data_IF_716505600313
#
_entry.id   IF_716505600313
#
_cell.length_a   1.000
_cell.length_b   1.000
_cell.length_c   1.000
_cell.angle_alpha   90.00
_cell.angle_beta   90.00
_cell.angle_gamma   90.00
#
_symmetry.space_group_name_H-M   'P 1'
#
loop_
_entity.id
_entity.type
_entity.pdbx_description
1 polymer ?
#
# COMPACT_ATOMS: atom_id res chain seq x y z
N UNK A 1 -23.96 2.34 -15.27
CA UNK A 1 -24.90 3.50 -15.41
C UNK A 1 -25.47 3.89 -14.20
N UNK A 2 -26.44 2.91 -13.75
CA UNK A 2 -27.56 3.62 -12.67
C UNK A 2 -27.05 3.90 -11.33
N UNK A 3 -25.78 3.80 -10.77
CA UNK A 3 -25.39 3.92 -9.39
C UNK A 3 -24.18 4.89 -9.74
N UNK A 4 -23.99 5.91 -10.79
CA UNK A 4 -23.97 7.11 -10.71
C UNK A 4 -24.61 8.28 -11.31
N UNK A 5 -26.03 7.71 -11.64
CA UNK A 5 -26.82 8.75 -12.57
C UNK A 5 -27.17 10.15 -11.67
N UNK A 6 -26.83 10.89 -12.38
CA UNK A 6 -27.21 12.39 -11.56
C UNK A 6 -25.68 12.99 -10.52
N UNK A 7 -24.88 12.27 -10.27
CA UNK A 7 -23.35 12.97 -10.22
C UNK A 7 -22.85 13.51 -11.57
N UNK A 8 -22.40 14.62 -11.12
CA UNK A 8 -21.49 15.28 -12.22
C UNK A 8 -20.07 15.42 -11.65
N UNK A 9 -19.33 15.04 -10.74
CA UNK A 9 -18.33 15.19 -10.25
C UNK A 9 -16.93 15.51 -11.41
N UNK A 10 -16.24 16.56 -10.61
CA UNK A 10 -15.20 17.85 -11.31
C UNK A 10 -14.07 16.47 -10.73
N UNK A 11 -13.78 15.61 -9.83
CA UNK A 11 -12.33 15.17 -9.17
C UNK A 11 -12.81 13.63 -9.27
N UNK A 12 -11.83 13.01 -9.59
CA UNK A 12 -11.94 10.96 -9.20
C UNK A 12 -11.09 10.87 -8.55
N UNK A 13 -10.62 10.12 -7.68
CA UNK A 13 -9.27 9.48 -7.16
C UNK A 13 -9.94 7.90 -6.63
N UNK A 14 -9.23 7.32 -7.74
CA UNK A 14 -9.31 5.73 -8.19
C UNK A 14 -8.06 4.93 -7.05
N UNK A 15 -8.28 4.80 -5.89
CA UNK A 15 -7.74 4.18 -4.91
C UNK A 15 -8.24 3.05 -4.63
N UNK A 16 -8.69 1.73 -5.85
CA UNK A 16 -9.21 0.95 -5.65
C UNK A 16 -8.50 -0.36 -6.57
N UNK A 17 -8.61 -1.41 -6.59
CA UNK A 17 -8.25 -2.59 -7.35
C UNK A 17 -8.87 -3.68 -7.03
N UNK A 18 -8.90 -4.76 -7.83
CA UNK A 18 -9.51 -6.26 -7.32
C UNK A 18 -8.77 -7.53 -7.60
N UNK A 19 -7.66 -7.84 -6.85
CA UNK A 19 -7.10 -9.58 -6.96
C UNK A 19 -7.86 -10.67 -7.48
N UNK A 20 -7.35 -11.15 -8.64
CA UNK A 20 -7.43 -11.55 -9.19
C UNK A 20 -6.84 -13.16 -9.32
N UNK A 21 -7.12 -14.21 -10.07
CA UNK A 21 -6.13 -15.39 -9.92
C UNK A 21 -4.78 -15.29 -10.60
N UNK A 22 -4.55 -14.22 -11.48
CA UNK A 22 -3.54 -14.22 -12.47
C UNK A 22 -3.38 -12.88 -13.05
N UNK A 23 -2.27 -12.38 -13.37
CA UNK A 23 -1.91 -11.07 -14.00
C UNK A 23 -2.62 -10.83 -15.34
N UNK A 24 -3.49 -11.74 -16.10
CA UNK A 24 -4.27 -11.79 -17.31
C UNK A 24 -5.49 -11.24 -16.87
N UNK A 25 -6.39 -11.93 -15.54
CA UNK A 25 -7.40 -12.10 -15.08
C UNK A 25 -7.12 -10.29 -14.72
N UNK A 26 -6.10 -10.03 -13.75
CA UNK A 26 -5.64 -8.67 -12.97
C UNK A 26 -6.23 -7.52 -14.07
N UNK A 27 -5.75 -7.37 -14.99
CA UNK A 27 -5.43 -6.99 -16.36
C UNK A 27 -6.84 -6.46 -16.98
N UNK A 28 -7.63 -7.71 -16.65
CA UNK A 28 -9.02 -7.64 -17.99
C UNK A 28 -9.80 -6.89 -16.81
N UNK A 29 -9.94 -7.08 -15.32
CA UNK A 29 -10.55 -6.77 -14.43
C UNK A 29 -10.87 -5.17 -14.14
N UNK A 30 -9.26 -4.71 -13.85
CA UNK A 30 -8.55 -3.62 -13.46
C UNK A 30 -8.62 -2.76 -14.61
N UNK A 31 -8.16 -2.86 -15.26
CA UNK A 31 -8.93 -2.07 -16.64
C UNK A 31 -9.86 -1.78 -16.59
N UNK A 32 -10.92 -2.83 -16.74
CA UNK A 32 -12.91 -2.58 -16.84
C UNK A 32 -13.31 -1.77 -16.27
N UNK A 33 -12.29 -1.83 -14.77
CA UNK A 33 -13.16 -1.29 -14.14
C UNK A 33 -12.89 0.50 -13.94
N UNK A 34 -11.61 0.71 -14.39
CA UNK A 34 -11.49 2.41 -14.72
C UNK A 34 -12.01 2.95 -15.97
N UNK A 35 -12.30 1.46 -16.97
CA UNK A 35 -13.21 2.20 -17.84
C UNK A 35 -14.30 2.54 -17.75
N UNK A 36 -15.07 1.18 -16.98
CA UNK A 36 -16.35 1.49 -16.31
C UNK A 36 -16.48 2.57 -16.17
N UNK A 37 -16.17 3.05 -15.18
CA UNK A 37 -16.07 4.43 -13.99
C UNK A 37 -16.13 5.27 -15.07
N UNK A 38 -15.09 5.65 -15.97
CA UNK A 38 -14.66 7.04 -16.36
C UNK A 38 -15.94 7.09 -17.78
N UNK A 39 -15.98 6.11 -18.30
CA UNK A 39 -17.24 5.61 -19.12
C UNK A 39 -18.28 6.10 -18.97
N UNK A 40 -18.92 5.86 -17.74
CA UNK A 40 -20.06 6.34 -16.81
C UNK A 40 -20.41 7.50 -16.36
N UNK A 41 -18.98 8.28 -16.21
CA UNK A 41 -19.21 9.58 -15.96
C UNK A 41 -19.14 10.83 -17.41
N UNK A 42 -18.36 10.04 -18.24
CA UNK A 42 -17.82 10.92 -19.54
C UNK A 42 -19.59 12.01 -19.73
N UNK A 43 -20.68 11.12 -20.19
CA UNK A 43 -22.17 12.00 -20.34
C UNK A 43 -22.31 13.68 -19.36
N UNK A 44 -21.81 13.93 -18.20
CA UNK A 44 -22.29 14.67 -17.30
C UNK A 44 -21.43 15.99 -17.94
N UNK A 45 -19.85 15.59 -18.86
CA UNK A 45 -18.68 16.25 -19.37
C UNK A 45 -18.21 17.31 -17.71
N UNK A 46 -18.65 17.15 -16.58
CA UNK A 46 -17.95 17.74 -15.73
C UNK A 46 -16.45 17.48 -15.02
N UNK A 47 -15.77 16.35 -15.56
CA UNK A 47 -14.53 15.77 -15.25
C UNK A 47 -13.35 16.62 -15.68
N UNK A 48 -12.63 17.23 -14.74
CA UNK A 48 -11.35 18.04 -14.75
C UNK A 48 -10.24 17.35 -14.14
N UNK A 49 -10.02 16.59 -13.08
CA UNK A 49 -9.23 15.72 -12.79
C UNK A 49 -9.25 14.30 -12.43
N UNK A 50 -8.37 13.48 -12.83
CA UNK A 50 -8.53 11.66 -11.78
C UNK A 50 -7.13 11.52 -11.94
N UNK A 51 -6.85 11.12 -10.74
CA UNK A 51 -5.97 10.91 -9.58
C UNK A 51 -6.19 9.06 -9.84
N UNK A 52 -4.90 8.50 -10.37
CA UNK A 52 -5.17 6.74 -9.96
C UNK A 52 -4.16 6.61 -9.45
N UNK A 53 -3.99 6.21 -8.13
CA UNK A 53 -3.23 5.36 -7.34
C UNK A 53 -2.84 3.89 -7.84
N UNK A 54 -1.08 3.54 -8.27
CA UNK A 54 -0.87 2.03 -8.25
C UNK A 54 -0.02 2.04 -7.08
N UNK A 55 1.07 1.91 -7.78
CA UNK A 55 2.50 1.62 -6.51
C UNK A 55 3.88 1.02 -7.89
N UNK A 56 4.62 0.34 -6.71
CA UNK A 56 6.05 -0.03 -7.06
C UNK A 56 6.06 -0.84 -8.05
N UNK A 57 5.18 -1.81 -7.70
CA UNK A 57 5.12 -3.10 -9.01
C UNK A 57 5.19 -2.49 -10.45
N UNK A 58 4.67 -0.80 -10.47
CA UNK A 58 5.13 -0.58 -11.74
C UNK A 58 7.06 -1.03 -12.28
N UNK A 59 7.88 -0.58 -11.21
CA UNK A 59 9.26 -1.11 -11.45
C UNK A 59 9.98 -2.19 -11.06
N UNK A 60 8.95 -3.06 -10.28
CA UNK A 60 9.25 -4.37 -9.83
C UNK A 60 8.79 -5.52 -10.61
N UNK A 61 7.57 -4.95 -11.44
CA UNK A 61 7.04 -6.28 -12.07
C UNK A 61 5.68 -6.78 -11.17
N UNK A 62 4.98 -7.34 -11.98
CA UNK A 62 3.87 -8.68 -10.84
C UNK A 62 4.72 -9.37 -9.82
N UNK A 63 3.77 -9.89 -8.44
CA UNK A 63 4.34 -11.10 -7.57
C UNK A 63 5.46 -12.25 -8.17
N UNK A 64 4.96 -12.45 -9.48
CA UNK A 64 5.43 -13.31 -9.32
C UNK A 64 6.52 -13.36 -9.91
N UNK A 65 7.14 -11.94 -10.71
CA UNK A 65 8.27 -11.69 -11.40
C UNK A 65 9.65 -11.15 -10.34
N UNK A 66 9.53 -11.05 -9.14
CA UNK A 66 10.41 -10.52 -8.49
C UNK A 66 11.67 -11.16 -7.97
N UNK A 67 11.56 -12.85 -8.97
CA UNK A 67 12.84 -13.32 -8.93
C UNK A 67 13.42 -13.89 -9.70
N UNK A 68 12.89 -13.43 -11.21
CA UNK A 68 13.32 -13.97 -12.54
C UNK A 68 13.92 -13.39 -12.98
N UNK A 69 14.30 -11.89 -12.71
CA UNK A 69 14.97 -10.88 -13.72
C UNK A 69 16.52 -10.29 -12.99
N UNK A 70 16.63 -9.36 -13.46
CA UNK A 70 17.65 -8.59 -12.62
C UNK A 70 17.35 -7.82 -12.13
N UNK A 71 17.88 -7.81 -10.69
CA UNK A 71 17.50 -6.88 -9.65
C UNK A 71 16.92 -4.90 -10.54
N UNK A 72 15.96 -4.65 -10.03
CA UNK A 72 15.61 -3.16 -10.44
C UNK A 72 16.57 -2.49 -9.58
N UNK A 73 17.39 -1.06 -10.40
CA UNK A 73 17.95 -0.05 -9.76
C UNK A 73 17.05 0.41 -9.11
N UNK A 74 17.50 0.67 -7.83
CA UNK A 74 17.22 1.48 -6.80
C UNK A 74 18.15 2.99 -6.32
N UNK A 75 17.34 3.90 -6.33
CA UNK A 75 16.28 4.31 -5.87
C UNK A 75 15.18 4.18 -7.41
N UNK A 76 14.00 3.87 -7.32
CA UNK A 76 13.03 4.04 -8.49
C UNK A 76 12.50 5.31 -8.42
N UNK A 77 12.85 6.04 -9.65
CA UNK A 77 12.29 6.86 -10.45
C UNK A 77 11.90 7.10 -11.76
N UNK A 78 10.57 7.87 -11.93
CA UNK A 78 9.57 7.75 -13.00
C UNK A 78 9.92 7.99 -14.04
N UNK A 79 11.14 8.59 -14.47
CA UNK A 79 11.57 8.24 -15.99
C UNK A 79 11.88 6.55 -16.32
N UNK A 80 12.17 5.96 -15.36
CA UNK A 80 12.07 4.67 -15.46
C UNK A 80 11.24 3.80 -16.42
N UNK A 81 11.28 3.43 -17.57
CA UNK A 81 10.66 2.42 -18.61
C UNK A 81 9.32 1.81 -17.99
N UNK A 82 8.13 1.30 -18.23
CA UNK A 82 7.36 0.04 -18.03
C UNK A 82 8.27 -0.96 -18.34
N UNK A 83 8.46 -2.42 -17.45
CA UNK A 83 8.90 -3.34 -17.64
C UNK A 83 8.28 -4.00 -19.32
N UNK A 84 9.34 -4.69 -19.53
CA UNK A 84 8.63 -5.63 -20.79
C UNK A 84 7.85 -7.07 -20.13
N UNK A 85 6.72 -6.77 -19.46
CA UNK A 85 6.03 -7.61 -18.29
C UNK A 85 4.46 -7.04 -18.40
N UNK A 86 3.81 -8.18 -18.39
CA UNK A 86 2.21 -7.89 -18.28
C UNK A 86 1.98 -6.99 -16.35
N UNK A 87 1.09 -6.14 -16.66
CA UNK A 87 0.94 -5.86 -15.26
C UNK A 87 -0.27 -4.79 -15.42
N UNK A 88 -1.14 -5.11 -14.34
CA UNK A 88 -2.49 -4.26 -14.90
C UNK A 88 -2.19 -2.88 -14.14
N UNK A 89 -1.35 -2.11 -13.65
CA UNK A 89 -1.31 -0.83 -13.10
C UNK A 89 -0.76 -0.11 -15.12
N UNK A 90 -0.08 -1.13 -16.02
CA UNK A 90 -0.27 -0.11 -16.83
C UNK A 90 -1.43 -0.15 -17.81
N UNK A 91 -2.48 -1.27 -17.71
CA UNK A 91 -3.65 -1.39 -18.38
C UNK A 91 -4.19 -0.34 -17.94
N UNK A 92 -4.20 -0.16 -16.17
CA UNK A 92 -4.97 0.68 -15.93
C UNK A 92 -4.46 2.37 -16.08
N UNK A 93 -3.34 2.88 -16.10
CA UNK A 93 -2.75 3.90 -16.86
C UNK A 93 -3.44 3.95 -18.57
N UNK A 94 -2.97 3.55 -19.01
CA UNK A 94 -3.82 3.31 -20.59
C UNK A 94 -5.43 3.80 -20.57
N UNK A 95 -6.15 3.11 -19.94
CA UNK A 95 -7.08 3.67 -19.66
C UNK A 95 -7.59 4.62 -19.63
N UNK A 96 -7.07 5.63 -18.21
CA UNK A 96 -6.99 7.21 -17.72
C UNK A 96 -6.60 7.46 -18.96
N UNK A 97 -5.30 7.28 -19.78
CA UNK A 97 -4.69 8.32 -20.76
C UNK A 97 -5.71 8.44 -22.08
N UNK A 98 -6.02 7.38 -22.22
CA UNK A 98 -6.80 7.16 -23.46
C UNK A 98 -8.80 7.69 -23.12
N UNK A 99 -9.14 8.09 -21.94
CA UNK A 99 -10.35 8.46 -21.69
C UNK A 99 -9.57 10.17 -21.45
N UNK A 100 -8.29 10.33 -20.97
CA UNK A 100 -8.18 11.60 -20.83
C UNK A 100 -8.14 12.26 -22.45
N UNK A 101 -7.31 11.79 -22.80
CA UNK A 101 -7.22 12.16 -24.40
C UNK A 101 -8.81 12.30 -25.20
N UNK A 102 -9.78 11.66 -24.71
CA UNK A 102 -10.66 11.65 -25.68
C UNK A 102 -11.82 12.56 -24.74
N UNK A 103 -11.97 12.88 -23.25
CA UNK A 103 -12.49 13.77 -22.53
C UNK A 103 -12.17 15.27 -22.36
N UNK A 104 -10.83 15.56 -22.47
CA UNK A 104 -10.19 16.34 -22.02
C UNK A 104 -9.65 17.00 -20.86
N UNK A 105 -10.04 15.87 -19.76
CA UNK A 105 -9.81 16.28 -17.87
C UNK A 105 -7.89 15.79 -18.17
N UNK A 106 -7.42 16.14 -16.85
CA UNK A 106 -5.83 16.13 -16.74
C UNK A 106 -5.91 14.82 -15.48
N UNK A 107 -4.61 14.46 -15.26
CA UNK A 107 -4.71 13.11 -14.66
C UNK A 107 -3.44 13.31 -13.73
N UNK A 108 -3.16 12.07 -13.18
CA UNK A 108 -1.93 12.74 -12.15
C UNK A 108 -1.68 10.93 -11.90
N UNK A 109 -0.56 10.31 -11.80
CA UNK A 109 -0.62 8.73 -11.15
C UNK A 109 0.28 9.05 -9.50
N UNK A 110 -0.49 7.69 -9.03
CA UNK A 110 0.59 8.32 -7.79
C UNK A 110 1.13 6.70 -7.69
N UNK A 111 2.42 6.77 -6.99
CA UNK A 111 2.79 5.10 -6.85
C UNK A 111 3.59 4.98 -5.41
N UNK A 112 2.83 5.00 -4.73
CA UNK A 112 3.02 4.57 -3.28
C UNK A 112 3.96 3.27 -3.28
N UNK A 113 4.83 3.35 -2.16
CA UNK A 113 5.50 2.08 -1.33
C UNK A 113 4.38 1.15 -0.91
N UNK A 114 4.60 0.33 0.53
CA UNK A 114 3.81 -0.28 1.09
C UNK A 114 3.05 0.76 1.75
N UNK A 115 1.93 1.01 1.51
CA UNK A 115 0.88 1.71 2.28
C UNK A 115 0.42 1.41 3.24
N UNK A 116 0.95 2.53 4.44
CA UNK A 116 0.30 2.05 6.23
C UNK A 116 -1.10 3.07 6.31
N UNK A 117 -2.27 2.19 6.72
CA UNK A 117 -3.52 3.20 6.63
C UNK A 117 -4.19 2.02 7.24
N UNK A 118 -5.30 2.55 8.28
CA UNK A 118 -6.49 1.65 8.79
C UNK A 118 -7.58 1.10 7.47
N UNK A 119 -7.51 0.31 7.09
CA UNK A 119 -8.91 -0.23 6.48
C UNK A 119 -9.69 -1.93 6.52
N UNK A 120 -10.23 -1.97 7.18
CA UNK A 120 -10.81 -3.24 7.23
C UNK A 120 -11.59 -3.78 6.01
N UNK A 121 -11.11 -5.00 5.65
CA UNK A 121 -11.53 -5.91 4.37
C UNK A 121 -10.49 -5.62 3.69
N UNK A 122 -9.20 -4.61 3.64
CA UNK A 122 -8.71 -4.39 2.49
C UNK A 122 -7.95 -5.89 1.83
N UNK A 123 -7.12 -5.96 0.57
CA UNK A 123 -6.36 -7.01 0.61
C UNK A 123 -5.06 -7.16 0.74
N UNK A 124 -4.28 -5.48 0.71
CA UNK A 124 -2.87 -5.64 1.13
C UNK A 124 -3.02 -4.14 2.82
N UNK A 125 -2.80 -5.11 3.90
CA UNK A 125 -2.66 -3.82 5.36
C UNK A 125 -1.58 -4.63 5.91
N UNK A 126 -0.63 -4.32 6.03
CA UNK A 126 0.36 -4.46 6.21
C UNK A 126 0.47 -4.16 8.28
N UNK A 127 0.37 -2.95 8.07
CA UNK A 127 0.45 -2.19 9.46
C UNK A 127 -0.47 -2.91 10.62
N UNK A 128 -2.22 -3.25 9.98
CA UNK A 128 -2.73 -4.18 10.56
C UNK A 128 -2.80 -5.65 11.12
N UNK A 129 -1.95 -5.91 10.44
CA UNK A 129 -1.18 -7.29 10.18
C UNK A 129 -0.37 -7.29 11.62
N UNK A 130 0.31 -6.14 11.42
CA UNK A 130 1.43 -6.52 12.19
C UNK A 130 1.13 -6.12 14.05
N UNK A 131 -0.03 -4.72 14.26
CA UNK A 131 -0.28 -4.82 15.11
C UNK A 131 -1.78 -6.07 15.43
N UNK A 132 -2.13 -6.69 14.60
CA UNK A 132 -2.97 -7.87 15.16
C UNK A 132 -1.93 -9.05 15.75
N UNK A 133 -0.41 -9.34 14.72
CA UNK A 133 0.55 -10.32 15.19
C UNK A 133 1.22 -9.87 16.58
N UNK A 134 1.55 -8.27 16.63
CA UNK A 134 1.91 -7.96 17.98
C UNK A 134 1.06 -8.25 19.49
N UNK A 135 0.02 -7.92 18.85
CA UNK A 135 -1.24 -8.47 20.09
C UNK A 135 -1.13 -10.00 20.30
N UNK A 136 -1.13 -10.51 19.52
CA UNK A 136 -1.25 -12.04 19.96
C UNK A 136 -0.09 -12.48 20.60
N UNK A 137 1.09 -11.57 20.21
CA UNK A 137 2.54 -12.13 20.71
C UNK A 137 2.62 -12.28 21.84
N UNK A 138 1.93 -10.89 22.31
CA UNK A 138 1.97 -10.49 24.06
C UNK A 138 0.83 -11.08 24.41
N UNK A 139 -0.45 -11.78 23.81
CA UNK A 139 -1.30 -12.00 24.62
C UNK A 139 -0.58 -13.75 25.47
N UNK A 140 -0.41 -14.34 24.56
CA UNK A 140 0.24 -15.81 24.34
C UNK A 140 1.95 -16.18 25.09
N UNK A 141 2.64 -14.72 25.49
CA UNK A 141 3.88 -15.03 25.74
C UNK A 141 4.84 -15.39 24.33
N UNK A 142 4.36 -15.93 23.49
CA UNK A 142 5.12 -16.34 22.30
C UNK A 142 5.89 -15.61 21.85
N UNK A 143 7.51 -15.90 21.07
CA UNK A 143 8.54 -14.71 20.49
C UNK A 143 7.80 -14.09 19.69
N UNK A 144 8.30 -12.87 19.82
CA UNK A 144 7.58 -11.37 18.52
C UNK A 144 8.87 -11.95 17.54
N UNK A 145 9.00 -12.56 16.25
CA UNK A 145 9.73 -13.07 15.47
C UNK A 145 9.52 -11.78 13.96
N UNK A 146 10.64 -11.38 13.85
CA UNK A 146 10.62 -10.61 12.44
C UNK A 146 10.18 -11.75 11.24
N UNK A 147 9.48 -11.42 10.68
CA UNK A 147 8.89 -12.53 9.74
C UNK A 147 9.99 -12.91 8.31
N UNK A 148 10.16 -11.83 7.84
CA UNK A 148 11.21 -11.25 6.72
C UNK A 148 12.18 -11.54 6.49
N UNK A 149 13.07 -11.57 5.50
CA UNK A 149 14.10 -11.65 4.69
C UNK A 149 15.48 -11.18 5.39
N UNK A 150 16.92 -11.94 5.39
CA UNK A 150 17.33 -10.43 5.84
C UNK A 150 18.37 -9.88 5.25
N UNK A 151 17.57 -9.71 3.82
CA UNK A 151 17.95 -8.48 2.85
C UNK A 151 17.39 -6.99 3.34
N UNK A 152 15.82 -7.58 3.74
CA UNK A 152 14.87 -6.53 4.38
C UNK A 152 15.07 -6.48 5.78
N UNK A 153 15.48 -7.19 6.82
CA UNK A 153 16.15 -6.88 7.67
C UNK A 153 17.13 -5.80 8.02
N UNK A 154 18.35 -5.97 7.42
CA UNK A 154 19.39 -5.17 6.80
C UNK A 154 19.23 -4.20 6.46
N UNK A 155 18.91 -4.18 4.98
CA UNK A 155 18.57 -3.09 4.48
C UNK A 155 17.58 -1.94 4.35
N UNK A 156 18.20 -0.96 3.60
CA UNK A 156 17.28 0.47 4.01
C UNK A 156 16.41 0.35 2.83
N UNK A 157 14.80 1.06 3.85
CA UNK A 157 13.81 0.84 2.98
C UNK A 157 12.81 2.75 2.92
N UNK A 158 11.80 2.72 2.33
CA UNK A 158 10.92 3.90 2.34
C UNK A 158 9.45 3.08 2.98
N UNK A 159 8.72 3.85 2.74
CA UNK A 159 7.18 3.75 3.15
C UNK A 159 6.36 4.59 3.22
N UNK A 160 4.91 4.22 2.85
CA UNK A 160 3.88 5.61 2.43
C UNK A 160 2.68 5.54 3.26
N UNK A 161 2.45 6.43 4.40
CA UNK A 161 1.28 6.95 4.86
C UNK A 161 0.16 7.38 4.18
N UNK A 162 -0.79 6.73 4.12
CA UNK A 162 -2.23 6.44 3.94
C UNK A 162 -2.67 7.94 3.89
N UNK A 163 -2.36 9.00 4.69
CA UNK A 163 -2.99 10.38 4.99
C UNK A 163 -1.76 11.13 4.21
N UNK A 164 -0.57 10.88 4.01
CA UNK A 164 0.41 11.60 2.71
C UNK A 164 0.01 11.33 1.66
N UNK A 165 -0.50 9.92 1.20
CA UNK A 165 -0.99 10.04 -0.13
C UNK A 165 -1.98 10.49 -0.52
N UNK A 166 -2.90 11.00 0.36
CA UNK A 166 -4.12 11.70 0.20
C UNK A 166 -3.58 13.43 0.14
N UNK A 167 -3.08 13.54 1.02
CA UNK A 167 -2.47 14.95 0.74
C UNK A 167 -1.81 15.01 -1.16
N UNK A 168 -1.19 14.15 -1.08
CA UNK A 168 -0.30 14.06 -2.36
C UNK A 168 -1.16 13.69 -3.33
N UNK A 169 -2.04 13.31 -3.43
CA UNK A 169 -3.39 13.11 -4.49
C UNK A 169 -3.97 14.30 -4.80
N UNK A 170 -4.14 15.01 -3.48
CA UNK A 170 -4.44 16.78 -3.50
C UNK A 170 -3.71 17.33 -4.11
N UNK A 171 -2.62 17.27 -3.49
CA UNK A 171 -1.65 18.32 -4.37
C UNK A 171 -1.70 18.57 -5.60
N UNK A 172 -1.36 17.50 -6.48
CA UNK A 172 -1.46 17.08 -8.09
C UNK A 172 -2.90 17.73 -8.37
N UNK A 173 -4.07 18.04 -7.55
CA UNK A 173 -5.03 18.14 -8.35
C UNK A 173 -5.60 19.94 -8.00
N UNK A 174 -4.06 20.42 -7.30
CA UNK A 174 -4.17 21.60 -7.46
C UNK A 174 -3.23 22.38 -7.92
N UNK A 175 -2.02 21.74 -8.44
CA UNK A 175 -1.12 21.87 -8.86
C UNK A 175 -0.89 21.88 -10.36
N UNK A 176 -0.77 23.12 -11.26
CA UNK A 176 -1.02 23.22 -12.72
C UNK A 176 0.51 22.28 -13.29
N UNK A 177 1.22 22.38 -12.84
CA UNK A 177 2.56 21.65 -13.29
C UNK A 177 2.85 20.29 -13.12
N UNK A 178 1.77 19.89 -12.19
CA UNK A 178 1.45 18.30 -11.83
C UNK A 178 0.67 17.76 -12.74
N UNK A 179 0.30 18.42 -13.69
CA UNK A 179 -0.78 17.28 -14.58
C UNK A 179 -0.21 16.88 -15.69
N UNK A 180 -0.99 15.41 -15.95
CA UNK A 180 -0.32 14.64 -16.82
C UNK A 180 1.02 13.88 -16.51
N UNK A 181 1.60 13.84 -15.10
CA UNK A 181 2.69 13.44 -14.77
C UNK A 181 2.16 12.32 -13.79
N UNK A 182 3.23 11.59 -13.74
CA UNK A 182 3.14 9.99 -12.77
C UNK A 182 4.58 10.48 -11.93
N UNK A 183 3.85 10.12 -10.79
CA UNK A 183 4.99 10.31 -9.38
C UNK A 183 5.24 9.34 -8.12
N UNK A 184 6.17 9.22 -8.04
CA UNK A 184 6.15 8.64 -6.62
C UNK A 184 6.14 8.85 -5.35
N UNK A 185 5.81 8.36 -4.62
CA UNK A 185 5.34 9.24 -2.95
C UNK A 185 5.64 7.72 -2.03
N UNK A 186 6.11 8.73 -1.11
CA UNK A 186 6.71 7.85 0.15
C UNK A 186 6.81 9.36 1.32
N UNK A 187 6.95 8.90 2.42
CA UNK A 187 6.90 9.39 3.77
C UNK A 187 8.20 10.39 3.75
N UNK A 188 9.23 10.47 2.99
CA UNK A 188 10.33 11.29 2.70
C UNK A 188 11.90 10.90 3.64
N UNK A 189 11.50 9.63 4.34
CA UNK A 189 12.59 9.05 5.40
C UNK A 189 12.71 7.93 4.79
N UNK A 190 13.69 7.30 5.19
CA UNK A 190 14.62 5.74 5.25
C UNK A 190 15.01 5.08 6.52
N UNK A 191 14.40 3.99 7.00
CA UNK A 191 15.08 2.90 7.90
C UNK A 191 15.18 1.50 7.56
N UNK A 192 15.60 1.25 8.68
CA UNK A 192 16.07 -0.35 8.78
C UNK A 192 15.01 -1.11 9.28
N UNK A 193 14.45 -2.37 8.72
CA UNK A 193 13.43 -3.43 9.72
C UNK A 193 13.68 -3.37 10.88
N UNK A 194 14.94 -3.81 11.23
CA UNK A 194 15.53 -3.86 12.78
C UNK A 194 15.65 -3.02 13.80
N UNK A 195 15.52 -1.73 13.23
CA UNK A 195 14.86 -0.45 13.92
C UNK A 195 13.88 -0.54 14.58
N UNK A 196 12.74 -0.58 13.22
CA UNK A 196 11.48 -0.23 13.18
C UNK A 196 10.45 -1.32 13.74
N UNK A 197 11.31 -2.75 13.56
CA UNK A 197 10.94 -4.11 14.87
C UNK A 197 10.62 -3.67 15.92
N UNK A 198 12.21 -3.16 16.64
CA UNK A 198 12.01 -2.60 17.95
C UNK A 198 11.56 -1.68 18.46
N UNK A 199 11.09 -0.59 17.47
CA UNK A 199 9.75 0.54 17.63
C UNK A 199 8.50 0.42 18.24
N UNK A 200 8.32 -0.93 16.94
CA UNK A 200 7.01 -1.47 17.34
C UNK A 200 6.97 -2.60 18.51
N UNK A 201 7.41 -3.45 18.41
CA UNK A 201 7.96 -4.04 19.99
C UNK A 201 7.55 -3.19 20.93
N UNK A 202 8.41 -1.85 21.52
CA UNK A 202 8.50 -1.22 22.46
C UNK A 202 6.78 -0.44 22.40
N UNK A 203 6.13 0.22 21.39
CA UNK A 203 4.86 0.28 21.24
C UNK A 203 4.06 -0.82 21.80
N UNK A 204 4.05 -2.08 21.48
CA UNK A 204 3.27 -2.81 21.84
C UNK A 204 3.33 -3.70 23.60
N UNK A 205 4.91 -2.87 23.69
CA UNK A 205 5.57 -3.57 25.15
C UNK A 205 5.57 -4.66 25.07
N UNK A 206 6.58 -5.01 24.23
CA UNK A 206 7.03 -6.16 23.80
C UNK A 206 8.80 -6.25 23.63
N UNK A 207 9.08 -7.43 24.25
CA UNK A 207 10.80 -7.34 23.45
C UNK A 207 10.49 -8.55 22.38
N UNK A 208 11.34 -7.92 21.06
CA UNK A 208 11.41 -8.66 20.14
C UNK A 208 12.08 -9.12 20.25
N UNK A 209 11.62 -10.72 19.32
CA UNK A 209 12.81 -12.00 19.52
C UNK A 209 13.86 -11.93 18.09
N UNK A 210 15.23 -12.41 18.72
CA UNK A 210 16.10 -12.53 18.20
C UNK A 210 16.10 -13.02 16.73
N UNK A 211 16.61 -11.69 15.71
CA UNK A 211 16.43 -12.24 13.90
C UNK A 211 17.67 -13.47 14.28
N UNK A 212 17.34 -14.62 13.65
CA UNK A 212 17.97 -15.41 13.22
C UNK A 212 18.55 -16.19 11.48
N UNK A 213 18.16 -14.71 11.46
CA UNK A 213 18.87 -14.68 9.89
C UNK A 213 17.87 -15.51 8.35
N UNK A 214 17.31 -16.70 9.43
CA UNK A 214 15.97 -16.94 8.48
C UNK A 214 14.88 -17.00 8.89
N UNK A 215 14.01 -16.65 7.20
CA UNK A 215 12.98 -16.33 7.34
C UNK A 215 11.74 -16.90 8.10
N UNK A 216 11.09 -16.37 8.79
CA UNK A 216 9.36 -16.94 9.52
C UNK A 216 8.06 -16.53 9.24
N UNK A 217 7.77 -16.80 7.77
CA UNK A 217 6.50 -16.24 7.46
C UNK A 217 5.37 -16.09 8.20
N UNK A 218 4.86 -14.78 8.35
CA UNK A 218 3.60 -14.64 8.73
C UNK A 218 2.51 -15.92 8.75
N UNK A 219 2.06 -16.06 7.26
CA UNK A 219 1.22 -16.92 6.81
C UNK A 219 0.90 -18.07 7.75
N UNK A 220 2.52 -18.78 8.32
CA UNK A 220 2.89 -19.67 9.26
C UNK A 220 2.75 -19.56 10.74
N UNK A 221 3.11 -18.72 11.21
CA UNK A 221 3.05 -18.07 12.32
C UNK A 221 1.35 -17.82 12.96
N UNK A 222 1.00 -17.31 11.88
CA UNK A 222 -0.17 -16.52 12.41
C UNK A 222 -1.47 -17.77 11.54
N UNK A 223 -1.09 -19.06 11.35
CA UNK A 223 -2.01 -20.26 10.79
C UNK A 223 -3.45 -20.64 11.55
N UNK A 224 -2.95 -20.87 13.36
CA UNK A 224 -3.83 -21.01 13.94
C UNK A 224 -4.45 -19.68 14.93
N UNK A 225 -3.79 -18.90 14.67
CA UNK A 225 -4.13 -18.12 15.49
C UNK A 225 -5.90 -17.45 15.59
N UNK A 226 -6.75 -17.85 14.54
CA UNK A 226 -8.20 -17.29 14.43
C UNK A 226 -8.53 -17.78 15.81
N UNK A 227 -8.89 -18.39 16.84
CA UNK A 227 -9.41 -18.75 17.67
C UNK A 227 -8.92 -17.64 19.15
N UNK A 228 -7.29 -17.63 18.95
CA UNK A 228 -7.19 -16.89 19.93
C UNK A 228 -7.29 -15.31 19.62
N UNK A 229 -7.48 -14.80 18.52
CA UNK A 229 -8.09 -13.70 18.21
C UNK A 229 -9.30 -13.30 18.52
N UNK A 230 -10.36 -14.05 18.45
CA UNK A 230 -11.71 -14.25 18.67
C UNK A 230 -12.01 -13.83 19.88
N UNK A 231 -11.14 -14.90 21.05
CA UNK A 231 -11.01 -14.47 22.56
C UNK A 231 -10.62 -12.94 23.32
N UNK A 232 -9.72 -12.93 22.37
CA UNK A 232 -9.16 -11.33 22.45
C UNK A 232 -9.90 -10.25 22.29
N UNK A 233 -11.10 -10.46 20.69
CA UNK A 233 -12.11 -9.72 20.62
C UNK A 233 -13.31 -9.53 21.43
N UNK A 234 -13.67 -10.75 22.12
CA UNK A 234 -14.61 -11.18 22.78
C UNK A 234 -14.37 -10.55 24.35
N UNK A 235 -12.39 -10.56 25.04
CA UNK A 235 -12.21 -9.62 26.06
C UNK A 235 -12.26 -8.17 26.22
N UNK A 236 -11.96 -7.83 25.33
CA UNK A 236 -11.96 -6.50 24.92
C UNK A 236 -13.24 -5.48 24.25
N UNK A 237 -14.16 -6.33 23.58
CA UNK A 237 -15.00 -5.99 23.12
C UNK A 237 -14.76 -5.36 22.11
N UNK A 238 -13.78 -6.05 21.02
CA UNK A 238 -13.63 -5.11 19.86
C UNK A 238 -14.35 -5.35 18.35
N UNK A 239 -14.58 -4.63 17.11
CA UNK A 239 -15.30 -4.49 16.32
C UNK A 239 -15.20 -5.40 15.68
N UNK A 240 -14.24 -5.97 15.08
CA UNK A 240 -14.01 -7.52 13.74
C UNK A 240 -13.68 -8.22 14.69
N UNK A 241 -14.09 -9.31 15.43
CA UNK A 241 -13.67 -10.68 15.36
C UNK A 241 -13.41 -12.04 14.79
N UNK A 242 -13.32 -11.29 13.48
CA UNK A 242 -12.90 -12.14 12.49
C UNK A 242 -11.47 -11.93 11.43
N UNK A 243 -10.47 -12.37 12.11
CA UNK A 243 -9.45 -12.09 11.94
C UNK A 243 -8.52 -11.59 10.62
N UNK A 244 -9.63 -12.64 9.56
CA UNK A 244 -9.15 -12.76 8.34
C UNK A 244 -9.73 -11.41 7.66
N UNK A 245 -10.68 -10.88 8.30
CA UNK A 245 -11.04 -9.65 7.55
C UNK A 245 -9.88 -8.40 8.46
N UNK A 246 -8.67 -8.57 8.84
CA UNK A 246 -8.05 -7.51 9.72
C UNK A 246 -6.46 -7.59 9.03
N UNK A 247 -5.99 -9.11 9.15
CA UNK A 247 -5.12 -9.75 8.64
C UNK A 247 -4.64 -9.82 6.86
N UNK A 248 -3.76 -9.50 6.34
CA UNK A 248 -2.80 -9.93 5.40
C UNK A 248 -1.48 -10.41 5.45
N UNK A 249 -1.86 -11.97 5.80
CA UNK A 249 -0.16 -12.04 5.98
C UNK A 249 0.51 -12.16 5.07
N UNK A 250 0.19 -13.37 3.77
CA UNK A 250 0.90 -13.51 2.47
C UNK A 250 1.39 -12.34 1.83
N UNK A 251 0.96 -11.01 2.13
CA UNK A 251 0.81 -9.64 1.72
C UNK A 251 2.09 -9.30 2.31
N UNK A 252 1.91 -9.27 3.62
CA UNK A 252 3.29 -8.82 4.86
C UNK A 252 4.44 -9.59 4.43
N UNK A 253 4.15 -10.38 4.13
CA UNK A 253 5.17 -11.99 3.70
C UNK A 253 5.99 -11.76 2.10
N UNK A 254 5.17 -11.10 1.42
CA UNK A 254 5.12 -10.42 0.06
C UNK A 254 6.47 -9.38 0.08
N UNK A 255 6.31 -8.88 1.06
CA UNK A 255 6.64 -7.31 0.77
C UNK A 255 8.12 -7.43 1.73
N UNK A 256 8.22 -8.06 3.31
CA UNK A 256 8.91 -8.75 4.35
C UNK A 256 9.94 -9.30 3.44
N UNK A 257 9.37 -10.20 2.35
CA UNK A 257 10.43 -11.18 2.09
C UNK A 257 11.22 -10.99 0.96
N UNK A 258 11.41 -9.63 0.41
CA UNK A 258 11.80 -9.22 -0.60
C UNK A 258 13.57 -9.20 -0.61
N UNK A 259 14.47 -10.26 -1.30
CA UNK A 259 15.82 -10.33 -1.17
C UNK A 259 16.43 -9.05 -1.60
N UNK A 260 16.34 -7.94 -1.98
CA UNK A 260 16.28 -6.70 -2.45
C UNK A 260 15.94 -5.48 -1.44
N UNK A 261 16.88 -4.47 -1.33
CA UNK A 261 16.29 -2.64 -1.11
C UNK A 261 15.50 -2.50 -1.99
N UNK A 262 14.51 -1.83 -1.38
CA UNK A 262 13.47 -0.72 -1.97
C UNK A 262 13.33 0.57 -1.54
N UNK A 263 13.54 1.32 -2.63
CA UNK A 263 13.88 2.58 -1.94
C UNK A 263 13.34 3.72 -3.54
N UNK A 264 12.69 4.68 -3.20
CA UNK A 264 12.59 5.87 -4.34
C UNK A 264 12.63 7.03 -4.08
N UNK A 265 12.85 7.61 -5.27
CA UNK A 265 13.08 8.90 -5.46
C UNK A 265 11.78 10.01 -5.36
N UNK A 266 11.68 11.09 -4.41
CA UNK A 266 11.14 12.02 -4.36
C UNK A 266 11.13 13.25 -4.95
N UNK A 267 12.78 13.65 -5.85
CA UNK A 267 12.97 14.67 -6.20
C UNK A 267 12.11 15.18 -7.59
N UNK A 268 11.50 14.40 -8.00
CA UNK A 268 9.87 14.85 -8.77
C UNK A 268 9.21 15.87 -7.92
N UNK A 269 8.26 15.19 -7.50
CA UNK A 269 7.15 15.76 -6.48
C UNK A 269 7.61 17.04 -5.65
N UNK A 270 9.21 16.73 -5.34
CA UNK A 270 9.86 17.94 -4.31
C UNK A 270 9.81 19.39 -5.19
N UNK A 271 10.93 18.95 -6.27
CA UNK A 271 10.91 20.02 -7.26
C UNK A 271 9.54 20.84 -8.09
N UNK A 272 8.54 20.47 -7.66
CA UNK A 272 7.29 20.74 -8.33
C UNK A 272 6.31 20.89 -6.84
N UNK A 273 7.06 21.08 -5.79
CA UNK A 273 6.46 21.68 -4.40
C UNK A 273 5.82 21.14 -3.65
N UNK A 274 6.01 19.74 -3.82
CA UNK A 274 5.37 19.08 -2.47
C UNK A 274 6.19 18.83 -1.49
N UNK A 275 6.57 18.93 -0.50
CA UNK A 275 7.14 19.33 0.24
C UNK A 275 7.09 18.37 1.43
N UNK A 276 5.50 18.01 2.01
CA UNK A 276 5.17 17.15 2.91
C UNK A 276 5.97 16.20 3.49
N UNK A 277 6.03 15.78 4.43
CA UNK A 277 6.83 14.63 5.16
C UNK A 277 6.71 13.97 6.26
N UNK A 278 6.57 12.94 6.26
CA UNK A 278 5.82 12.11 7.98
C UNK A 278 6.98 10.64 7.90
N UNK A 279 7.45 11.05 9.38
CA UNK A 279 8.02 10.25 9.98
C UNK A 279 7.51 8.86 10.01
N UNK A 280 8.22 7.29 9.54
CA UNK A 280 7.56 6.44 8.95
C UNK A 280 6.97 5.83 10.53
N UNK A 281 7.68 5.51 11.44
CA UNK A 281 7.54 5.46 12.65
C UNK A 281 6.48 5.72 13.34
N UNK A 282 5.84 7.40 13.41
CA UNK A 282 4.90 8.03 13.72
C UNK A 282 3.59 7.73 12.92
N UNK A 283 3.93 7.12 11.49
CA UNK A 283 2.75 6.58 10.71
C UNK A 283 2.59 5.44 11.31
N UNK A 284 3.42 4.22 11.71
CA UNK A 284 2.93 3.19 12.25
C UNK A 284 2.31 3.22 13.32
N UNK A 285 2.58 4.24 14.82
CA UNK A 285 2.10 4.56 15.76
C UNK A 285 0.73 5.19 15.73
N UNK A 286 1.05 6.50 14.70
CA UNK A 286 -0.65 6.32 14.18
C UNK A 286 -2.07 5.85 13.96
N UNK A 287 -1.46 5.27 13.32
CA UNK A 287 -2.38 3.78 12.55
C UNK A 287 -2.70 2.97 13.81
N UNK A 288 -1.47 2.54 14.51
CA UNK A 288 -1.84 1.90 16.12
C UNK A 288 -2.75 2.54 17.12
N UNK A 289 -2.54 3.58 17.31
CA UNK A 289 -3.43 4.77 17.94
C UNK A 289 -5.31 4.83 17.34
N UNK A 290 -4.94 4.63 15.77
CA UNK A 290 -5.95 4.71 15.34
C UNK A 290 -7.18 3.51 15.55
N UNK A 291 -6.44 2.21 15.12
CA UNK A 291 -7.15 0.52 15.74
C UNK A 291 -7.01 1.01 16.92
N UNK A 292 -6.89 1.36 17.77
CA UNK A 292 -6.94 1.26 19.08
C UNK A 292 -8.48 1.76 19.35
N UNK A 293 -8.56 3.37 18.47
CA UNK A 293 -9.56 4.18 18.91
C UNK A 293 -10.82 3.76 18.23
N UNK A 294 -10.56 2.89 16.80
CA UNK A 294 -11.41 2.18 16.32
C UNK A 294 -11.90 0.78 16.80
N UNK A 295 -11.67 0.26 18.27
CA UNK A 295 -11.48 -0.69 18.61
C UNK A 295 -11.39 -2.36 17.83
N UNK A 296 -10.04 -2.21 16.66
CA UNK A 296 -10.17 -2.88 16.40
C UNK A 296 -8.95 -3.69 16.47
N UNK A 297 -7.92 -3.54 17.28
CA UNK A 297 -7.11 -4.04 18.58
C UNK A 297 -7.54 -3.21 19.91
N UNK A 298 -7.00 -4.25 21.12
CA UNK A 298 -7.16 -3.79 22.33
C UNK A 298 -6.68 -2.03 22.86
#
# INVERSE_FOLDING_TARGET
GAALAGLAPTHVFITTWSRQANEAENIRVNAAMVRHLLDALRPAGSLRHVALVTGLKHYLGPFEAYAQGALPQTPFREEQPRLAVDNFYYAQEDEVFAAAARDGFRWSVHRPHTVIGAAVGNAMNMGTTLAVYATLCRRSGRPFYFPGSAAQWNGLTDMTDAGLLARHQLWATQTPAAANQAFNVVNGDVFRWRWMWGRIAEWFDLEPAPFSGQQRPLALQMASDAGDWSAVAAEHGLAEPDIQRLVSPWHTDADLGRPVEVITDMSKSRRMGFLDYQPSDDAFFALFAQLRAQRLIP
#
